data_IF_522745719422
#
_entry.id   IF_522745719422
#
_cell.length_a   1.000
_cell.length_b   1.000
_cell.length_c   1.000
_cell.angle_alpha   90.00
_cell.angle_beta   90.00
_cell.angle_gamma   90.00
#
_symmetry.space_group_name_H-M   'P 1'
#
loop_
_entity.id
_entity.type
_entity.pdbx_description
1 polymer ?
#
# COMPACT_ATOMS: atom_id res chain seq x y z
N UNK A 1 5.60 11.61 -7.13
CA UNK A 1 6.04 10.63 -6.35
C UNK A 1 7.25 9.78 -6.57
N UNK A 2 7.88 9.24 -5.80
CA UNK A 2 9.01 8.60 -5.77
C UNK A 2 9.20 7.45 -6.17
N UNK A 3 9.95 6.74 -7.10
CA UNK A 3 9.66 5.25 -7.95
C UNK A 3 9.96 4.27 -6.51
N UNK A 4 11.55 5.07 -5.49
CA UNK A 4 11.47 4.11 -4.48
C UNK A 4 10.84 3.77 -3.43
N UNK A 5 10.24 4.72 -3.03
CA UNK A 5 8.95 4.96 -1.75
C UNK A 5 7.59 5.26 -2.18
N UNK A 6 7.11 5.32 -3.13
CA UNK A 6 5.63 6.36 -3.59
C UNK A 6 5.88 7.46 -2.82
N UNK A 7 4.66 7.75 -2.71
CA UNK A 7 4.29 9.29 -2.01
C UNK A 7 4.77 8.77 -0.36
N UNK A 8 5.80 10.52 -0.52
CA UNK A 8 6.47 10.70 0.86
C UNK A 8 6.21 12.23 0.85
N UNK A 9 6.23 12.42 2.26
CA UNK A 9 6.11 14.00 2.80
C UNK A 9 7.53 14.59 1.79
N UNK A 10 7.04 15.56 1.80
CA UNK A 10 8.63 16.54 0.91
C UNK A 10 9.84 16.20 1.90
N UNK A 11 9.80 16.38 3.01
CA UNK A 11 10.68 16.20 4.36
C UNK A 11 11.69 15.23 4.03
N UNK A 12 11.34 14.15 3.57
CA UNK A 12 11.37 12.33 3.78
C UNK A 12 12.32 12.16 2.46
N UNK A 13 12.27 13.31 1.72
CA UNK A 13 12.62 12.50 -0.08
C UNK A 13 14.31 13.13 -0.08
N UNK A 14 15.30 11.96 -0.28
CA UNK A 14 16.69 12.59 -0.09
C UNK A 14 17.19 12.80 -1.97
N UNK A 15 18.65 13.04 -1.84
CA UNK A 15 19.20 13.41 -2.92
C UNK A 15 19.65 12.21 -3.37
N UNK A 16 19.27 11.96 -5.20
CA UNK A 16 19.12 10.95 -5.58
C UNK A 16 18.28 10.14 -5.53
N UNK A 17 17.33 10.55 -5.36
CA UNK A 17 16.08 9.61 -5.21
C UNK A 17 15.18 10.04 -6.74
N UNK A 18 14.44 8.77 -7.37
CA UNK A 18 13.89 9.39 -8.72
C UNK A 18 12.24 9.93 -8.22
N UNK A 19 11.91 10.62 -8.76
CA UNK A 19 10.55 11.25 -8.99
C UNK A 19 9.56 11.19 -10.51
N UNK A 20 8.64 10.60 -10.13
CA UNK A 20 7.51 10.92 -11.12
C UNK A 20 7.21 11.93 -11.96
N UNK A 21 7.20 11.67 -13.53
CA UNK A 21 7.00 12.63 -14.62
C UNK A 21 5.41 12.43 -15.22
N UNK A 22 4.57 13.07 -15.56
CA UNK A 22 3.36 12.78 -15.74
C UNK A 22 3.07 12.21 -16.89
N UNK A 23 4.58 11.42 -17.56
CA UNK A 23 4.61 10.47 -18.94
C UNK A 23 5.36 9.35 -18.73
N UNK A 24 5.76 9.33 -17.25
CA UNK A 24 6.31 7.98 -16.76
C UNK A 24 7.76 7.76 -16.83
N UNK A 25 8.67 9.34 -17.39
CA UNK A 25 9.76 9.32 -16.99
C UNK A 25 9.74 9.81 -15.47
N UNK A 26 11.02 9.32 -15.19
CA UNK A 26 11.89 10.24 -13.98
C UNK A 26 12.96 11.23 -13.56
N UNK A 27 12.31 11.41 -12.99
CA UNK A 27 13.76 12.84 -12.81
C UNK A 27 14.55 12.51 -11.34
N UNK A 28 15.82 12.60 -11.35
CA UNK A 28 16.71 12.65 -10.10
C UNK A 28 16.55 13.91 -9.05
N UNK A 29 15.99 13.66 -8.03
CA UNK A 29 16.36 14.68 -7.23
C UNK A 29 17.65 15.07 -6.77
N UNK A 30 18.33 16.19 -7.21
CA UNK A 30 19.91 16.88 -7.13
C UNK A 30 20.48 18.11 -5.85
N UNK A 31 19.29 18.45 -5.37
CA UNK A 31 19.54 19.60 -4.24
C UNK A 31 18.10 19.58 -3.73
N UNK A 32 18.31 20.18 -2.56
CA UNK A 32 17.42 21.20 -1.89
C UNK A 32 17.43 22.25 -1.40
N UNK A 33 16.39 23.24 -1.52
CA UNK A 33 16.94 24.70 -0.95
C UNK A 33 15.65 25.12 0.01
N UNK A 34 15.64 25.12 1.57
CA UNK A 34 15.21 25.75 2.28
C UNK A 34 14.70 27.01 2.06
N UNK A 35 14.01 27.75 1.91
CA UNK A 35 12.99 29.15 1.92
C UNK A 35 12.68 29.39 2.59
N UNK A 36 13.31 30.25 3.44
CA UNK A 36 12.29 30.97 4.95
C UNK A 36 11.71 31.63 4.23
N UNK A 37 10.63 31.87 5.48
CA UNK A 37 9.32 32.88 5.24
C UNK A 37 7.64 32.51 5.19
N UNK A 38 7.19 33.10 5.14
CA UNK A 38 5.47 33.09 4.99
C UNK A 38 5.35 32.76 3.73
N UNK A 39 4.79 32.73 2.59
CA UNK A 39 4.03 32.76 1.20
C UNK A 39 2.65 31.97 1.61
N UNK A 40 1.40 32.68 0.44
CA UNK A 40 0.52 31.77 -0.01
C UNK A 40 0.80 30.85 -1.19
N UNK A 41 0.12 29.65 -0.62
CA UNK A 41 0.58 28.12 -1.10
C UNK A 41 -1.04 28.10 -1.52
N UNK A 42 -1.32 27.51 -2.68
CA UNK A 42 -2.28 27.02 -3.52
C UNK A 42 -2.12 25.53 -3.48
N UNK A 43 -3.32 25.24 -3.28
CA UNK A 43 -3.40 23.07 -3.63
C UNK A 43 -4.75 23.71 -4.44
N UNK A 44 -5.38 22.03 -5.23
CA UNK A 44 -5.88 21.62 -5.81
C UNK A 44 -6.97 20.81 -5.37
N UNK A 45 -8.19 20.31 -4.82
CA UNK A 45 -8.81 19.73 -4.86
C UNK A 45 -9.43 18.70 -6.05
N UNK A 46 -9.16 17.30 -6.16
CA UNK A 46 -9.57 17.19 -7.14
C UNK A 46 -9.86 15.68 -6.47
N UNK A 47 -11.53 15.24 -7.32
CA UNK A 47 -12.29 14.63 -6.45
C UNK A 47 -11.84 13.08 -6.38
N UNK A 48 -10.86 12.48 -7.34
CA UNK A 48 -9.92 11.04 -6.90
C UNK A 48 -8.68 11.18 -6.84
N UNK A 49 -8.61 10.02 -5.88
CA UNK A 49 -6.76 9.51 -5.82
C UNK A 49 -6.06 10.42 -5.41
N UNK A 50 -6.73 11.90 -4.95
CA UNK A 50 -5.99 13.25 -4.48
C UNK A 50 -4.66 13.41 -5.54
N UNK A 51 -4.19 13.00 -6.42
CA UNK A 51 -3.29 12.94 -7.24
C UNK A 51 -3.26 13.97 -8.58
N UNK A 52 -2.20 15.09 -8.73
CA UNK A 52 -2.04 15.62 -10.20
C UNK A 52 -0.85 15.97 -10.35
N UNK A 53 -0.79 16.91 -11.58
CA UNK A 53 0.45 16.77 -11.60
C UNK A 53 1.22 18.43 -11.68
N UNK A 54 2.20 18.92 -11.39
CA UNK A 54 2.63 20.55 -10.81
C UNK A 54 4.02 21.33 -11.35
N UNK A 55 4.02 22.20 -12.00
CA UNK A 55 5.17 22.47 -12.20
C UNK A 55 5.90 22.20 -13.96
N UNK A 56 7.62 22.59 -13.76
CA UNK A 56 8.00 22.05 -15.58
C UNK A 56 8.21 20.51 -15.05
N UNK A 57 7.81 20.33 -16.08
CA UNK A 57 8.28 18.61 -16.42
C UNK A 57 6.82 17.71 -15.74
N UNK A 58 6.03 18.31 -15.36
CA UNK A 58 4.98 17.70 -14.66
C UNK A 58 4.36 16.39 -13.27
N UNK A 59 5.40 17.18 -12.30
CA UNK A 59 5.70 15.99 -11.51
C UNK A 59 4.41 15.77 -11.08
N UNK A 60 4.27 14.47 -10.46
CA UNK A 60 3.08 13.13 -10.01
C UNK A 60 2.94 13.97 -8.51
N UNK A 61 2.37 14.95 -8.00
CA UNK A 61 1.98 15.19 -6.74
C UNK A 61 0.78 14.45 -6.32
N UNK A 62 0.79 14.34 -4.43
CA UNK A 62 -0.45 14.27 -3.95
C UNK A 62 -0.90 15.06 -3.31
N UNK A 63 -1.94 15.81 -2.70
CA UNK A 63 -2.03 16.18 -2.02
C UNK A 63 -3.51 15.61 -0.83
N UNK A 64 -3.22 15.22 -0.06
CA UNK A 64 -4.31 15.26 1.18
C UNK A 64 -3.50 16.17 2.47
N UNK A 65 -4.81 16.61 3.18
CA UNK A 65 -4.92 17.49 4.02
C UNK A 65 -3.76 16.82 5.53
N UNK A 66 -2.78 15.92 5.66
CA UNK A 66 -2.52 15.19 6.24
C UNK A 66 -3.04 13.68 6.14
N UNK A 67 -2.62 12.59 5.72
CA UNK A 67 -2.56 11.14 5.49
C UNK A 67 -3.67 11.27 4.16
N UNK A 68 -3.42 9.91 3.34
CA UNK A 68 -4.56 10.00 2.30
C UNK A 68 -5.87 9.83 2.94
N UNK A 69 -6.84 10.48 2.63
CA UNK A 69 -8.34 10.05 3.74
C UNK A 69 -8.66 8.78 3.07
N UNK A 70 -8.72 8.10 3.74
CA UNK A 70 -9.26 6.83 3.35
C UNK A 70 -10.72 6.98 2.89
N UNK A 71 -10.90 6.13 1.71
CA UNK A 71 -11.92 6.13 1.28
C UNK A 71 -13.15 5.64 1.81
N UNK A 72 -13.19 5.44 3.00
CA UNK A 72 -14.46 4.64 3.45
C UNK A 72 -13.94 4.92 5.35
N UNK A 73 -15.05 4.45 5.71
CA UNK A 73 -15.05 4.68 7.29
C UNK A 73 -14.14 3.52 7.71
N UNK A 74 -14.02 2.04 6.81
CA UNK A 74 -13.99 0.82 7.14
C UNK A 74 -12.52 0.71 6.98
N UNK A 75 -12.32 1.38 6.12
CA UNK A 75 -10.55 1.45 5.60
C UNK A 75 -9.90 1.88 7.16
N UNK A 76 -10.64 3.72 7.03
CA UNK A 76 -10.07 4.38 8.24
C UNK A 76 -9.44 3.41 9.49
N UNK A 77 -10.43 2.75 9.59
CA UNK A 77 -10.93 1.71 11.51
C UNK A 77 -9.55 0.75 10.97
N UNK A 78 -9.61 0.00 9.90
CA UNK A 78 -9.16 -0.94 9.88
C UNK A 78 -7.23 -0.46 9.84
N UNK A 79 -6.92 0.69 9.38
CA UNK A 79 -5.65 1.64 9.25
C UNK A 79 -5.19 1.68 10.52
N UNK A 80 -6.60 2.31 11.19
CA UNK A 80 -5.62 2.90 13.52
C UNK A 80 -5.65 1.23 13.43
N UNK A 81 -6.39 0.39 13.10
CA UNK A 81 -6.34 -0.91 14.24
C UNK A 81 -5.04 -1.43 13.77
N UNK A 82 -4.23 -1.31 12.35
CA UNK A 82 -2.72 -1.78 12.42
C UNK A 82 -1.82 -0.60 13.41
N UNK A 83 -2.37 0.03 13.00
CA UNK A 83 -1.08 1.23 13.71
C UNK A 83 -1.38 1.22 15.07
N UNK A 84 -2.40 0.64 15.59
CA UNK A 84 -2.20 0.04 17.00
C UNK A 84 -2.06 -1.40 17.32
N UNK A 85 -1.49 -2.10 16.22
CA UNK A 85 -0.70 -3.40 16.26
C UNK A 85 -1.61 -4.80 15.74
N UNK A 86 -2.83 -4.15 15.43
CA UNK A 86 -3.73 -5.33 15.06
C UNK A 86 -3.20 -5.94 14.19
N UNK A 87 -3.44 -7.42 13.66
CA UNK A 87 -2.86 -8.33 12.85
C UNK A 87 -3.79 -8.93 12.24
N UNK A 88 -4.80 -8.92 12.39
CA UNK A 88 -6.76 -9.17 11.98
C UNK A 88 -7.01 -8.36 11.87
N UNK A 89 -7.49 -8.04 10.39
CA UNK A 89 -8.65 -6.40 10.53
C UNK A 89 -9.68 -6.80 9.29
N UNK A 90 -11.10 -6.17 9.34
CA UNK A 90 -11.90 -6.39 8.18
C UNK A 90 -12.00 -5.29 7.45
N UNK A 91 -12.22 -5.29 6.08
CA UNK A 91 -12.75 -3.68 5.43
C UNK A 91 -14.16 -4.29 4.46
N UNK A 92 -14.88 -3.38 3.58
CA UNK A 92 -15.99 -3.66 3.05
C UNK A 92 -15.97 -4.84 2.09
N UNK A 93 -14.36 -4.50 1.18
CA UNK A 93 -14.40 -5.18 -0.23
C UNK A 93 -13.08 -5.56 -0.38
N UNK A 94 -12.71 -6.10 -1.57
CA UNK A 94 -11.32 -6.15 -1.85
C UNK A 94 -10.57 -5.02 -2.02
N UNK A 95 -11.53 -4.40 -3.08
CA UNK A 95 -11.09 -2.75 -3.29
C UNK A 95 -10.50 -1.82 -2.14
N UNK A 96 -11.16 -2.28 -0.74
CA UNK A 96 -11.17 -1.28 0.31
C UNK A 96 -9.40 -2.03 0.63
N UNK A 97 -9.60 -3.37 0.81
CA UNK A 97 -8.19 -4.23 1.53
C UNK A 97 -7.00 -3.45 0.50
N UNK A 98 -6.90 -3.59 -0.68
CA UNK A 98 -6.40 -2.73 -1.56
C UNK A 98 -5.73 -1.60 -1.50
N UNK A 99 -6.71 -0.73 -1.30
CA UNK A 99 -6.27 0.83 -0.81
C UNK A 99 -5.86 0.98 -0.07
N UNK A 100 -6.28 -0.14 1.52
CA UNK A 100 -5.39 -0.04 2.84
C UNK A 100 -3.86 -0.75 2.41
N UNK A 101 -3.93 -2.01 1.57
CA UNK A 101 -2.36 -1.75 1.60
C UNK A 101 -1.66 -1.11 0.68
N UNK A 102 -2.38 -0.54 -0.19
CA UNK A 102 -1.33 0.64 -0.97
C UNK A 102 -1.03 2.15 -0.23
N UNK A 103 -2.24 2.44 0.86
CA UNK A 103 -1.80 3.67 1.75
C UNK A 103 -0.35 3.25 2.70
N UNK A 104 -0.20 1.96 3.39
CA UNK A 104 0.70 1.56 4.30
C UNK A 104 1.28 1.28 4.00
N UNK A 105 1.47 0.15 2.92
CA UNK A 105 3.19 -0.79 2.70
C UNK A 105 3.53 -0.46 0.81
N UNK A 106 2.30 0.00 0.05
CA UNK A 106 3.16 0.37 -0.96
C UNK A 106 4.36 1.20 -0.89
N UNK A 107 5.40 1.02 -1.74
CA UNK A 107 6.50 1.80 -1.80
C UNK A 107 7.66 1.02 -0.73
N UNK A 108 7.41 0.60 0.59
CA UNK A 108 7.93 -0.42 1.52
C UNK A 108 8.77 -1.33 0.75
N UNK A 109 9.05 -1.93 -0.47
CA UNK A 109 9.16 -2.61 -1.01
C UNK A 109 8.64 -4.49 -1.10
N UNK A 110 7.24 -4.01 -0.48
CA UNK A 110 6.83 -6.07 -0.39
C UNK A 110 6.63 -6.08 -2.06
N UNK A 111 6.66 -7.63 -1.99
CA UNK A 111 6.71 -8.80 -2.99
C UNK A 111 5.65 -9.08 -3.27
N UNK A 112 4.64 -9.18 -4.32
CA UNK A 112 3.43 -9.79 -4.58
C UNK A 112 3.69 -11.34 -4.57
N UNK A 113 2.96 -12.10 -4.10
CA UNK A 113 3.34 -13.99 -4.11
C UNK A 113 2.21 -14.61 -4.75
N UNK A 114 1.21 -13.80 -4.79
CA UNK A 114 -0.38 -13.95 -5.25
C UNK A 114 0.08 -15.55 -6.40
N UNK A 115 -0.83 -16.50 -5.77
CA UNK A 115 -0.80 -17.61 -6.78
C UNK A 115 0.72 -18.79 -6.72
N UNK A 116 1.73 -18.32 -5.55
CA UNK A 116 2.73 -19.04 -5.50
C UNK A 116 2.30 -19.45 -3.96
N UNK A 117 2.37 -21.31 -4.01
CA UNK A 117 2.52 -21.85 -2.76
C UNK A 117 3.55 -21.34 -1.83
N UNK A 118 3.38 -21.69 -0.66
CA UNK A 118 4.41 -21.12 0.65
C UNK A 118 5.92 -21.30 0.41
N UNK A 119 5.46 -22.67 -0.08
CA UNK A 119 7.10 -23.02 -0.68
C UNK A 119 7.88 -22.57 -1.82
N UNK A 120 7.14 -22.46 -2.58
CA UNK A 120 7.74 -21.68 -3.94
C UNK A 120 7.76 -20.36 -3.96
N UNK A 121 7.25 -19.38 -2.88
CA UNK A 121 7.79 -18.27 -2.40
C UNK A 121 8.77 -17.94 -1.59
N UNK A 122 8.88 -19.31 -0.72
CA UNK A 122 10.47 -19.65 -0.25
C UNK A 122 11.55 -19.88 -0.97
N UNK A 123 11.45 -20.47 -1.89
CA UNK A 123 12.18 -20.49 -2.71
C UNK A 123 12.56 -19.51 -3.85
N UNK A 124 11.82 -18.75 -4.28
CA UNK A 124 12.47 -17.66 -4.79
C UNK A 124 12.62 -16.35 -4.54
N UNK A 125 12.36 -16.52 -2.72
CA UNK A 125 12.90 -14.95 -2.44
C UNK A 125 13.82 -15.41 -0.85
N UNK A 126 13.89 -16.66 -0.83
CA UNK A 126 14.58 -17.36 0.35
C UNK A 126 14.17 -16.90 1.51
N UNK A 127 13.21 -16.28 1.64
CA UNK A 127 12.11 -15.64 2.70
C UNK A 127 10.33 -15.29 2.58
N UNK A 128 9.74 -15.58 3.13
CA UNK A 128 8.26 -14.95 3.11
C UNK A 128 8.20 -13.26 3.44
N UNK A 129 9.44 -13.19 4.27
CA UNK A 129 9.26 -11.76 4.76
C UNK A 129 9.62 -10.27 3.53
N UNK A 130 9.03 -9.46 4.01
CA UNK A 130 8.65 -8.74 2.82
C UNK A 130 7.71 -9.19 1.67
N UNK A 131 6.68 -9.91 1.78
CA UNK A 131 5.70 -10.68 0.91
C UNK A 131 4.33 -9.89 1.27
N UNK A 132 3.59 -10.45 0.07
CA UNK A 132 2.40 -10.10 0.20
C UNK A 132 1.96 -11.49 -0.64
N UNK A 133 0.00 -11.57 -0.30
CA UNK A 133 -0.67 -12.27 -1.63
C UNK A 133 -2.11 -12.14 -1.28
N UNK A 134 -2.61 -12.40 -2.22
CA UNK A 134 -4.14 -12.75 -2.09
C UNK A 134 -4.49 -13.83 -2.15
N UNK A 135 -5.30 -14.16 -0.73
CA UNK A 135 -6.27 -15.21 -0.92
C UNK A 135 -7.49 -15.28 -1.18
N UNK A 136 -8.05 -14.70 -2.02
CA UNK A 136 -9.56 -14.47 -2.46
C UNK A 136 -9.98 -15.77 -3.63
N UNK A 137 -9.40 -16.39 -3.87
CA UNK A 137 -9.79 -17.27 -4.91
C UNK A 137 -10.64 -18.39 -4.23
N UNK A 138 -11.72 -18.95 -4.47
CA UNK A 138 -12.64 -19.60 -3.98
C UNK A 138 -12.52 -20.99 -4.65
N UNK A 139 -12.48 -22.34 -4.26
CA UNK A 139 -12.40 -23.41 -4.61
C UNK A 139 -13.73 -24.35 -4.88
N UNK A 140 -14.07 -24.77 -5.13
CA UNK A 140 -15.53 -25.66 -5.88
C UNK A 140 -16.30 -26.00 -4.75
N UNK A 141 -15.49 -26.06 -3.32
CA UNK A 141 -16.44 -26.19 -2.31
C UNK A 141 -16.64 -25.68 -1.55
N UNK A 142 -16.10 -23.92 -2.41
CA UNK A 142 -17.01 -22.64 -1.44
C UNK A 142 -15.71 -21.94 -0.49
N UNK A 143 -14.57 -22.80 -0.42
CA UNK A 143 -13.63 -22.22 0.53
C UNK A 143 -12.72 -21.39 -0.16
N UNK A 144 -11.73 -20.91 0.73
CA UNK A 144 -10.13 -20.54 -0.14
C UNK A 144 -9.54 -21.29 -0.56
N UNK A 145 -8.83 -21.25 -1.45
CA UNK A 145 -8.33 -22.04 -2.42
C UNK A 145 -6.68 -21.99 -1.33
N UNK A 146 -5.90 -23.19 -1.49
CA UNK A 146 -4.93 -23.60 -0.68
C UNK A 146 -5.00 -23.44 0.73
N UNK A 147 -6.34 -23.32 1.33
CA UNK A 147 -6.49 -23.39 3.21
C UNK A 147 -7.27 -24.58 3.13
N UNK A 148 -6.93 -25.26 4.13
CA UNK A 148 -7.25 -26.39 4.77
C UNK A 148 -8.80 -26.21 5.64
N UNK A 149 -10.11 -26.82 5.50
CA UNK A 149 -11.18 -26.85 5.99
C UNK A 149 -10.91 -26.48 7.58
N UNK A 150 -10.25 -26.56 8.32
CA UNK A 150 -9.80 -26.30 9.93
C UNK A 150 -8.99 -25.18 9.79
N UNK A 151 -8.97 -24.06 8.50
CA UNK A 151 -7.71 -22.94 9.14
C UNK A 151 -8.70 -21.96 9.25
N UNK A 152 -8.34 -21.09 10.77
CA UNK A 152 -9.36 -20.60 10.91
C UNK A 152 -9.14 -18.64 9.46
N UNK A 153 -8.23 -18.79 9.24
CA UNK A 153 -8.13 -17.66 7.96
C UNK A 153 -8.42 -18.36 6.72
N UNK A 154 -9.04 -19.48 6.45
CA UNK A 154 -9.25 -19.84 4.97
C UNK A 154 -11.20 -19.60 4.76
N UNK A 155 -11.37 -19.04 5.85
CA UNK A 155 -12.85 -18.81 5.83
C UNK A 155 -13.83 -17.61 5.31
N UNK A 156 -12.75 -16.70 5.09
CA UNK A 156 -13.28 -15.46 4.30
C UNK A 156 -11.92 -14.87 3.28
N UNK A 157 -11.71 -14.50 2.18
CA UNK A 157 -11.49 -13.71 1.62
C UNK A 157 -10.35 -12.85 2.34
N UNK A 158 -9.08 -12.42 1.83
CA UNK A 158 -8.14 -12.08 2.45
C UNK A 158 -7.08 -11.53 2.03
N UNK A 159 -6.46 -10.44 1.92
CA UNK A 159 -4.82 -9.75 1.63
C UNK A 159 -4.40 -10.31 3.10
N UNK A 160 -3.05 -10.93 2.23
CA UNK A 160 -1.64 -11.28 3.54
C UNK A 160 -0.79 -10.74 3.27
N UNK A 161 -0.17 -9.94 4.43
CA UNK A 161 1.25 -9.46 4.99
C UNK A 161 1.92 -10.12 5.42
N UNK A 162 3.38 -10.32 4.75
CA UNK A 162 4.06 -10.93 5.52
C UNK A 162 5.54 -10.03 6.19
N UNK A 163 4.98 -9.22 7.39
CA UNK A 163 6.42 -7.90 7.78
C UNK A 163 7.62 -8.56 7.49
N UNK A 164 8.61 -7.50 7.02
CA UNK A 164 9.59 -7.16 6.82
C UNK A 164 10.57 -7.62 8.21
N UNK A 165 10.14 -6.99 9.68
CA UNK A 165 10.63 -7.28 10.46
C UNK A 165 10.29 -8.79 11.36
N UNK A 166 9.43 -9.47 11.10
CA UNK A 166 9.29 -11.00 10.96
C UNK A 166 7.98 -10.94 12.10
N UNK A 167 7.52 -11.14 12.88
CA UNK A 167 6.07 -11.34 13.57
C UNK A 167 5.37 -11.94 13.35
N UNK A 168 4.05 -11.59 13.61
CA UNK A 168 2.76 -12.10 12.99
C UNK A 168 2.43 -12.03 11.95
N UNK A 169 1.72 -12.33 10.82
CA UNK A 169 0.58 -11.69 9.71
C UNK A 169 0.17 -10.83 9.73
N UNK A 170 0.34 -10.30 8.86
CA UNK A 170 -1.22 -9.11 9.45
C UNK A 170 -2.22 -9.40 7.98
N UNK A 171 -3.21 -9.89 8.16
CA UNK A 171 -4.35 -10.31 7.51
C UNK A 171 -5.64 -9.23 7.24
N UNK A 172 -5.88 -8.68 6.14
CA UNK A 172 -6.89 -7.92 5.97
C UNK A 172 -8.03 -8.76 5.04
N UNK A 173 -8.79 -8.96 5.91
CA UNK A 173 -10.34 -9.94 5.74
C UNK A 173 -11.21 -8.52 4.92
N UNK A 174 -11.83 -9.60 3.99
CA UNK A 174 -13.25 -8.67 3.09
C UNK A 174 -14.08 -9.40 2.84
N UNK A 175 -15.22 -9.27 2.38
CA UNK A 175 -16.37 -9.61 1.20
C UNK A 175 -16.06 -10.01 0.43
N UNK A 176 -16.34 -10.54 -0.70
CA UNK A 176 -16.83 -10.71 -1.80
C UNK A 176 -17.77 -9.33 -2.10
N UNK A 177 -17.06 -9.00 -3.57
CA UNK A 177 -18.07 -7.76 -4.11
C UNK A 177 -19.23 -8.87 -5.31
#
# INVERSE_FOLDING_TARGET
>A
MTVEKGFLPVGQIKLGMHVVEADGQVGVVSGWRMVPGVKTMYNLEVAKDHTFVVGVGMWVVHNCGGDIPWSSKTVRQAAQSIDAGATDVTVSSRSEAEELFLGKYQGSGYRNTSGLSGPEAKNLFGSKRGTYHWDDVLDPEGGIQGHGAGNPHGGLPHLQIHPFEGGDNIRVFFSGD
#
